data_IF_801919505270
#
_entry.id   IF_801919505270
#
_cell.length_a   1.000
_cell.length_b   1.000
_cell.length_c   1.000
_cell.angle_alpha   90.00
_cell.angle_beta   90.00
_cell.angle_gamma   90.00
#
_symmetry.space_group_name_H-M   'P 1'
#
loop_
_entity.id
_entity.type
_entity.pdbx_description
1 polymer ?
#
# COMPACT_ATOMS: atom_id res chain seq x y z
N UNK A 1 -17.90 27.26 -10.75
CA UNK A 1 -17.09 26.41 -10.30
C UNK A 1 -17.72 25.41 -9.34
N UNK A 2 -17.86 24.42 -9.87
CA UNK A 2 -18.93 22.92 -9.14
C UNK A 2 -18.12 22.34 -8.53
N UNK A 3 -17.97 22.22 -7.19
CA UNK A 3 -17.27 21.85 -5.84
C UNK A 3 -17.21 20.25 -6.73
N UNK A 4 -16.00 19.35 -7.30
CA UNK A 4 -16.46 17.79 -7.26
C UNK A 4 -17.24 16.75 -6.42
N UNK A 5 -17.91 16.40 -7.25
CA UNK A 5 -19.02 15.59 -6.19
C UNK A 5 -17.90 14.26 -5.56
N UNK A 6 -18.49 14.50 -4.19
CA UNK A 6 -17.61 13.14 -3.41
C UNK A 6 -17.91 12.04 -3.78
N UNK A 7 -16.92 11.37 -3.58
CA UNK A 7 -17.06 10.17 -4.63
C UNK A 7 -18.11 8.84 -3.14
N UNK A 8 -19.16 8.82 -3.63
CA UNK A 8 -19.85 8.26 -2.78
C UNK A 8 -19.13 6.62 -2.89
N UNK A 9 -19.11 6.32 -1.48
CA UNK A 9 -19.46 4.66 -1.24
C UNK A 9 -20.53 4.41 -0.88
N UNK A 10 -21.34 3.75 -1.36
CA UNK A 10 -22.66 3.03 -0.91
C UNK A 10 -22.77 1.78 -0.30
N UNK A 11 -22.57 1.16 0.90
CA UNK A 11 -22.52 -0.19 1.88
C UNK A 11 -23.80 -0.53 2.03
N UNK A 12 -24.62 -1.52 1.56
CA UNK A 12 -25.92 -2.12 1.62
C UNK A 12 -25.92 -2.97 2.29
N UNK A 13 -25.73 -3.44 4.01
CA UNK A 13 -25.49 -4.31 4.46
C UNK A 13 -26.54 -5.09 5.24
N UNK A 14 -27.10 -5.86 5.73
CA UNK A 14 -28.67 -6.29 6.64
C UNK A 14 -28.39 -6.44 7.79
N UNK A 15 -26.86 -6.39 8.42
CA UNK A 15 -26.76 -6.37 9.94
C UNK A 15 -25.58 -5.75 10.16
N UNK A 16 -25.18 -4.86 11.13
CA UNK A 16 -23.90 -4.46 11.67
C UNK A 16 -23.01 -4.86 11.84
N UNK A 17 -23.14 -6.45 12.39
CA UNK A 17 -21.87 -7.70 12.15
C UNK A 17 -21.48 -8.06 10.99
N UNK A 18 -21.87 -8.00 9.91
CA UNK A 18 -21.49 -7.89 8.65
C UNK A 18 -19.95 -7.10 8.19
N UNK A 19 -20.46 -6.11 9.04
CA UNK A 19 -19.14 -5.10 8.36
C UNK A 19 -17.60 -5.32 9.71
N UNK A 20 -17.97 -6.58 10.31
CA UNK A 20 -16.79 -6.58 11.11
C UNK A 20 -16.89 -8.25 10.90
N UNK A 21 -15.72 -8.18 11.51
CA UNK A 21 -14.79 -9.84 11.58
C UNK A 21 -15.35 -10.71 13.02
N UNK A 22 -16.18 -11.57 12.06
CA UNK A 22 -16.65 -12.63 13.56
C UNK A 22 -15.71 -13.63 14.09
N UNK A 23 -14.74 -13.60 13.70
CA UNK A 23 -13.13 -14.58 14.60
C UNK A 23 -12.54 -13.39 15.28
N UNK A 24 -12.79 -11.98 15.07
CA UNK A 24 -12.69 -11.07 15.97
C UNK A 24 -13.31 -11.42 17.92
N UNK A 25 -12.59 -11.91 18.77
CA UNK A 25 -12.77 -11.63 19.93
C UNK A 25 -12.71 -10.76 20.93
N UNK A 26 -12.34 -9.51 20.52
CA UNK A 26 -12.17 -8.39 21.44
C UNK A 26 -13.39 -8.16 21.80
N UNK A 27 -13.48 -8.03 22.88
CA UNK A 27 -14.71 -7.25 23.63
C UNK A 27 -14.85 -5.98 24.08
N UNK A 28 -14.06 -5.16 23.42
CA UNK A 28 -15.23 -4.03 23.04
C UNK A 28 -14.12 -2.66 21.95
N UNK A 29 -15.10 -1.94 21.23
CA UNK A 29 -15.19 -0.90 20.33
C UNK A 29 -13.82 -1.11 19.22
N UNK A 30 -13.02 -2.23 19.08
CA UNK A 30 -12.09 -2.73 18.38
C UNK A 30 -12.00 -3.66 17.56
N UNK A 31 -13.38 -3.75 17.05
CA UNK A 31 -13.62 -4.89 15.70
C UNK A 31 -13.25 -4.30 14.86
N UNK A 32 -12.22 -5.21 14.00
CA UNK A 32 -11.33 -5.24 12.85
C UNK A 32 -12.81 -5.04 11.45
N UNK A 33 -12.68 -4.68 10.55
CA UNK A 33 -13.30 -4.36 9.77
C UNK A 33 -13.29 -5.69 8.95
N UNK A 34 -14.61 -6.14 8.44
CA UNK A 34 -14.21 -7.73 7.92
C UNK A 34 -13.51 -7.55 6.56
N UNK A 35 -12.58 -8.44 5.80
CA UNK A 35 -11.95 -8.20 4.78
C UNK A 35 -13.09 -8.33 3.46
N UNK A 36 -14.14 -8.53 3.29
CA UNK A 36 -14.88 -8.45 2.10
C UNK A 36 -15.40 -7.01 2.52
N UNK A 37 -15.73 -6.20 3.04
CA UNK A 37 -16.08 -4.77 3.53
C UNK A 37 -14.27 -3.97 3.27
N UNK A 38 -13.30 -4.25 3.53
CA UNK A 38 -12.20 -3.40 3.31
C UNK A 38 -12.50 -3.73 1.71
N UNK A 39 -11.84 -4.87 1.16
CA UNK A 39 -12.14 -5.03 -0.30
C UNK A 39 -13.21 -3.98 -1.15
N UNK A 40 -14.29 -3.97 -0.45
CA UNK A 40 -15.18 -2.95 -1.33
C UNK A 40 -15.22 -1.94 -1.04
N UNK A 41 -14.74 -1.26 0.01
CA UNK A 41 -14.34 -0.06 0.78
C UNK A 41 -13.48 0.42 -0.87
N UNK A 42 -12.50 -0.26 -0.41
CA UNK A 42 -10.71 -0.27 -0.83
C UNK A 42 -11.36 0.43 -2.92
N UNK A 43 -11.87 -0.71 -3.29
CA UNK A 43 -12.50 -1.35 -4.45
C UNK A 43 -12.91 0.65 -5.23
N UNK A 44 -13.99 0.37 -4.62
CA UNK A 44 -15.19 1.96 -4.85
C UNK A 44 -13.94 2.60 -4.81
N UNK A 45 -13.45 3.32 -3.82
CA UNK A 45 -12.63 4.17 -3.14
C UNK A 45 -11.30 4.43 -4.17
N UNK A 46 -10.96 3.68 -5.16
CA UNK A 46 -9.98 3.68 -6.28
C UNK A 46 -10.21 3.67 -7.61
N UNK A 47 -11.66 3.70 -7.62
CA UNK A 47 -12.26 4.07 -8.60
C UNK A 47 -12.18 5.54 -8.70
N UNK A 48 -12.31 5.92 -7.71
CA UNK A 48 -12.35 8.14 -7.52
C UNK A 48 -10.93 8.45 -7.77
N UNK A 49 -11.25 10.04 -8.06
CA UNK A 49 -10.35 10.29 -8.77
C UNK A 49 -9.06 10.95 -6.60
N UNK A 50 -7.28 10.50 -7.24
CA UNK A 50 -6.72 10.97 -6.35
C UNK A 50 -7.33 12.08 -5.14
N UNK A 51 -7.63 12.72 -5.88
CA UNK A 51 -7.79 13.90 -5.12
C UNK A 51 -9.17 14.43 -4.51
N UNK A 52 -10.27 13.34 -4.76
CA UNK A 52 -12.07 13.72 -4.71
C UNK A 52 -12.10 13.34 -2.66
N UNK A 53 -12.84 14.41 -2.57
CA UNK A 53 -13.15 14.32 -1.05
C UNK A 53 -14.51 12.59 -0.99
N UNK A 54 -13.59 11.60 -0.18
CA UNK A 54 -14.41 10.33 -0.15
C UNK A 54 -15.47 10.59 0.68
N UNK A 55 -17.25 9.51 0.25
CA UNK A 55 -17.69 9.84 1.25
C UNK A 55 -18.67 8.39 1.57
N UNK A 56 -18.55 7.99 2.89
CA UNK A 56 -19.32 6.71 3.03
C UNK A 56 -20.96 6.37 3.52
N UNK A 57 -21.73 5.92 2.91
CA UNK A 57 -22.96 5.86 3.09
C UNK A 57 -22.84 4.64 3.35
N UNK A 58 -23.57 4.03 5.00
CA UNK A 58 -24.17 2.87 5.29
C UNK A 58 -24.85 2.35 4.90
N UNK A 59 -25.69 1.53 4.45
CA UNK A 59 -27.27 1.73 4.61
C UNK A 59 -27.87 0.14 5.31
N UNK A 60 -28.08 0.39 6.20
CA UNK A 60 -28.99 -0.46 7.23
C UNK A 60 -30.54 -0.98 7.00
N UNK A 61 -30.82 -2.48 6.63
CA UNK A 61 -31.87 -2.86 6.55
C UNK A 61 -32.44 -3.60 8.09
N UNK A 62 -32.00 -3.02 9.12
CA UNK A 62 -31.96 -3.21 10.38
C UNK A 62 -32.73 -1.96 11.21
N UNK A 63 -33.20 -1.88 12.20
CA UNK A 63 -33.44 -0.54 13.23
C UNK A 63 -32.23 -0.80 13.86
N UNK A 64 -31.91 0.57 14.15
CA UNK A 64 -30.62 0.85 15.22
C UNK A 64 -30.20 2.01 15.92
N UNK A 65 -29.72 1.48 17.12
CA UNK A 65 -29.39 2.60 18.03
C UNK A 65 -28.84 3.68 17.27
N UNK A 66 -29.05 4.83 17.90
CA UNK A 66 -28.11 6.14 17.42
C UNK A 66 -26.71 5.81 17.84
N UNK A 67 -26.49 5.55 18.61
CA UNK A 67 -25.11 4.61 19.05
C UNK A 67 -24.06 3.82 18.26
N UNK A 68 -25.12 3.15 17.54
CA UNK A 68 -24.42 2.37 16.53
C UNK A 68 -23.90 3.20 15.43
N UNK A 69 -24.42 4.55 15.05
CA UNK A 69 -23.67 5.63 13.97
C UNK A 69 -21.65 5.40 14.43
N UNK A 70 -22.24 6.03 15.78
CA UNK A 70 -20.49 6.29 16.49
C UNK A 70 -19.92 5.37 16.56
N UNK A 71 -20.50 4.11 16.65
CA UNK A 71 -19.45 3.29 16.51
C UNK A 71 -19.10 2.53 14.91
N UNK A 72 -19.99 2.67 14.14
CA UNK A 72 -19.28 2.23 12.96
C UNK A 72 -18.53 3.20 12.47
N UNK A 73 -18.88 4.30 12.67
CA UNK A 73 -17.41 5.52 12.09
C UNK A 73 -16.10 5.50 12.78
N UNK A 74 -16.23 5.27 14.37
CA UNK A 74 -15.05 5.13 14.75
C UNK A 74 -14.18 3.96 14.32
N UNK A 75 -15.26 2.90 14.64
CA UNK A 75 -14.33 1.47 13.60
C UNK A 75 -13.85 1.62 12.15
N UNK A 76 -14.43 2.21 11.51
CA UNK A 76 -13.86 2.30 9.69
C UNK A 76 -12.50 3.37 10.24
N UNK A 77 -13.01 4.24 11.18
CA UNK A 77 -11.95 5.63 11.33
C UNK A 77 -10.22 4.88 11.93
N UNK A 78 -10.78 4.30 12.86
CA UNK A 78 -9.52 3.53 13.50
C UNK A 78 -8.66 2.10 12.67
N UNK A 79 -9.92 1.51 12.05
CA UNK A 79 -9.55 0.49 10.99
C UNK A 79 -8.39 0.92 9.75
N UNK A 80 -8.81 2.20 9.38
CA UNK A 80 -7.92 2.38 8.22
C UNK A 80 -6.89 3.65 9.17
N UNK A 81 -6.83 3.53 9.72
CA UNK A 81 -5.96 4.50 10.56
C UNK A 81 -4.82 3.73 10.92
N UNK A 82 -4.85 2.71 11.44
CA UNK A 82 -4.11 1.38 11.64
C UNK A 82 -3.89 0.82 10.58
N UNK A 83 -4.63 1.07 9.37
CA UNK A 83 -3.87 0.29 7.97
C UNK A 83 -2.60 1.05 7.69
N UNK A 84 -2.92 2.70 7.42
CA UNK A 84 -2.23 3.47 6.84
C UNK A 84 -0.59 3.43 8.01
N UNK A 85 -1.07 3.37 8.82
CA UNK A 85 0.60 3.28 9.63
C UNK A 85 1.23 1.77 9.84
N UNK A 86 0.46 0.44 9.26
CA UNK A 86 0.86 -0.46 8.73
C UNK A 86 1.58 -0.73 7.42
N UNK A 87 0.94 0.24 6.35
CA UNK A 87 1.52 0.12 5.07
C UNK A 87 2.65 1.75 5.56
N UNK A 88 2.51 2.13 6.07
CA UNK A 88 4.37 3.10 6.34
C UNK A 88 5.11 2.21 6.76
N UNK A 89 5.04 1.31 7.53
CA UNK A 89 6.06 0.35 7.92
C UNK A 89 6.46 -0.43 7.28
N UNK A 90 5.63 -1.06 6.01
CA UNK A 90 5.81 -1.87 5.10
C UNK A 90 6.98 -0.92 4.30
N UNK A 91 6.82 0.59 3.72
CA UNK A 91 7.29 1.09 3.02
C UNK A 91 8.68 1.50 3.63
N UNK A 92 8.92 1.73 4.99
CA UNK A 92 10.07 1.92 5.90
C UNK A 92 11.33 0.46 5.62
N UNK A 93 10.42 -0.87 5.64
CA UNK A 93 11.25 -1.67 5.45
C UNK A 93 11.45 -2.02 3.94
N UNK A 94 10.60 -1.70 2.96
CA UNK A 94 11.34 -1.30 1.40
C UNK A 94 12.38 -0.47 0.91
N UNK A 95 12.07 0.50 2.25
CA UNK A 95 13.64 1.51 1.56
C UNK A 95 14.79 0.95 2.23
N UNK A 96 14.70 0.06 3.66
CA UNK A 96 15.43 -0.63 4.08
C UNK A 96 16.29 -1.89 3.20
N UNK A 97 14.97 -2.75 2.65
CA UNK A 97 15.61 -3.40 1.48
C UNK A 97 15.97 -2.82 0.73
N UNK A 98 15.64 -1.74 -0.45
CA UNK A 98 16.58 -1.14 -0.81
C UNK A 98 17.98 -0.73 -0.78
N UNK A 99 18.10 0.06 0.32
CA UNK A 99 19.38 0.66 0.58
C UNK A 99 20.39 -0.70 1.41
N UNK A 100 20.07 -1.45 1.56
CA UNK A 100 20.71 -2.70 2.04
C UNK A 100 21.41 -3.13 0.91
N UNK A 101 20.26 -3.48 -0.51
CA UNK A 101 20.40 -4.17 -1.79
C UNK A 101 21.63 -3.47 -2.79
N UNK A 102 21.44 -1.88 -1.94
CA UNK A 102 22.14 -0.72 -3.23
C UNK A 102 23.65 -0.90 -2.59
N UNK A 103 23.43 -1.20 -1.48
CA UNK A 103 25.07 -1.25 -0.82
C UNK A 103 25.91 -2.26 -1.55
N UNK A 104 25.32 -3.45 -1.47
CA UNK A 104 25.80 -5.15 -1.83
C UNK A 104 25.75 -4.69 -3.40
N UNK A 105 25.03 -4.26 -4.30
CA UNK A 105 25.01 -4.35 -5.67
C UNK A 105 26.22 -3.50 -5.90
N UNK A 106 26.72 -2.14 -5.22
CA UNK A 106 27.88 -1.09 -5.28
C UNK A 106 28.47 -1.81 -5.13
N UNK A 107 28.68 -2.46 -3.89
CA UNK A 107 30.38 -3.41 -3.57
C UNK A 107 30.28 -4.33 -4.53
N UNK A 108 29.71 -4.97 -5.46
CA UNK A 108 29.70 -6.03 -6.44
C UNK A 108 29.81 -5.79 -7.68
N UNK A 109 29.56 -4.45 -7.86
CA UNK A 109 29.72 -3.26 -9.50
C UNK A 109 31.42 -2.76 -8.62
N UNK A 110 31.67 -2.39 -7.74
CA UNK A 110 33.55 -1.76 -7.15
C UNK A 110 34.24 -3.07 -7.62
N UNK A 111 34.00 -4.69 -7.35
CA UNK A 111 34.66 -5.64 -7.44
C UNK A 111 34.90 -5.74 -8.50
N UNK A 112 33.73 -6.10 -9.39
CA UNK A 112 33.77 -6.46 -10.94
C UNK A 112 34.80 -5.45 -11.70
N UNK A 113 34.49 -4.05 -11.58
CA UNK A 113 35.05 -2.99 -11.90
C UNK A 113 37.06 -3.73 -11.73
N UNK A 114 37.24 -3.36 -10.09
CA UNK A 114 38.57 -4.08 -9.65
C UNK A 114 38.84 -5.04 -10.76
N UNK A 115 38.45 -6.08 -10.63
CA UNK A 115 38.72 -7.65 -11.22
C UNK A 115 39.32 -6.70 -12.74
N UNK A 116 38.15 -6.01 -13.59
CA UNK A 116 38.42 -5.25 -14.90
C UNK A 116 39.86 -5.06 -15.21
N UNK A 117 40.12 -4.32 -14.24
CA UNK A 117 41.12 -3.58 -14.22
C UNK A 117 41.99 -4.80 -14.26
N UNK A 118 42.37 -5.46 -13.17
CA UNK A 118 43.63 -6.68 -13.27
C UNK A 118 44.02 -7.26 -14.80
N UNK A 119 42.56 -7.86 -15.53
CA UNK A 119 43.08 -8.37 -16.31
C UNK A 119 44.04 -7.70 -17.40
N UNK A 120 44.78 -8.10 -18.35
CA UNK A 120 45.81 -7.85 -19.73
C UNK A 120 44.88 -6.75 -20.14
N UNK A 121 45.21 -5.87 -21.16
CA UNK A 121 44.60 -4.97 -22.15
C UNK A 121 45.16 -5.36 -23.29
N UNK A 122 45.92 -6.42 -23.15
CA UNK A 122 46.15 -6.74 -24.55
C UNK A 122 45.20 -7.78 -25.27
N UNK A 123 44.98 -7.13 -26.35
CA UNK A 123 44.04 -8.08 -27.62
C UNK A 123 43.75 -9.22 -27.86
N UNK A 124 42.68 -9.95 -26.83
CA UNK A 124 42.73 -11.26 -27.33
C UNK A 124 41.09 -11.42 -26.60
N UNK A 125 40.79 -12.57 -27.96
CA UNK A 125 39.54 -13.06 -27.54
C UNK A 125 38.40 -13.12 -25.95
N UNK A 126 39.45 -13.81 -25.82
CA UNK A 126 39.32 -14.33 -24.12
C UNK A 126 39.23 -13.31 -23.33
N UNK A 127 40.46 -12.57 -23.13
CA UNK A 127 40.17 -11.16 -22.74
C UNK A 127 39.03 -10.28 -22.55
N UNK A 128 38.63 -9.88 -23.86
CA UNK A 128 37.39 -8.89 -24.27
C UNK A 128 36.16 -10.05 -23.86
N UNK A 129 36.34 -10.96 -23.97
CA UNK A 129 35.09 -11.68 -23.36
C UNK A 129 34.97 -11.95 -21.67
N UNK A 130 35.92 -11.65 -21.00
CA UNK A 130 35.68 -11.27 -19.60
C UNK A 130 35.34 -10.09 -19.13
N UNK A 131 36.13 -9.00 -19.89
CA UNK A 131 35.71 -7.63 -20.03
C UNK A 131 34.33 -7.13 -19.76
N UNK A 132 33.94 -7.43 -21.11
CA UNK A 132 32.81 -7.61 -21.48
C UNK A 132 31.30 -8.41 -20.38
N UNK A 133 31.72 -9.62 -20.23
CA UNK A 133 31.26 -10.23 -18.97
C UNK A 133 30.94 -9.80 -17.70
N UNK A 134 32.20 -9.04 -17.04
CA UNK A 134 32.23 -8.24 -15.76
C UNK A 134 31.60 -6.73 -16.11
N UNK A 135 31.49 -6.47 -16.85
CA UNK A 135 30.63 -5.11 -17.27
C UNK A 135 29.24 -5.52 -17.01
N UNK A 136 28.63 -6.77 -18.10
CA UNK A 136 27.12 -7.22 -18.23
C UNK A 136 26.65 -7.46 -16.51
N UNK A 137 27.62 -8.52 -15.84
CA UNK A 137 27.38 -8.94 -13.90
C UNK A 137 27.46 -7.45 -13.29
N UNK A 138 28.40 -6.60 -13.74
CA UNK A 138 27.78 -5.22 -12.92
C UNK A 138 26.84 -4.70 -12.79
N UNK A 139 25.97 -4.43 -14.02
CA UNK A 139 25.03 -3.58 -14.26
C UNK A 139 23.71 -4.29 -14.09
N UNK A 140 23.97 -6.12 -14.30
CA UNK A 140 22.44 -6.79 -13.88
C UNK A 140 22.49 -6.64 -12.07
N UNK A 141 23.80 -6.63 -11.18
CA UNK A 141 23.40 -6.63 -10.07
C UNK A 141 22.75 -5.09 -9.19
N UNK A 142 22.97 -4.19 -10.54
CA UNK A 142 22.18 -3.06 -9.52
C UNK A 142 20.42 -2.76 -10.37
N UNK A 143 20.35 -4.00 -10.81
CA UNK A 143 18.71 -3.80 -11.10
C UNK A 143 17.92 -3.84 -10.10
N UNK A 144 17.92 -5.03 -9.16
CA UNK A 144 17.20 -4.93 -7.60
C UNK A 144 17.27 -3.49 -7.07
N UNK A 145 18.33 -3.07 -6.87
CA UNK A 145 17.90 -1.89 -6.02
C UNK A 145 17.24 -0.74 -6.82
N UNK A 146 17.53 -0.19 -7.94
CA UNK A 146 17.00 0.68 -8.80
C UNK A 146 15.17 0.16 -9.13
N UNK A 147 15.07 -1.24 -8.79
CA UNK A 147 13.51 -1.40 -9.07
C UNK A 147 12.71 -1.02 -7.79
N UNK A 148 13.31 -1.20 -6.95
CA UNK A 148 12.67 -1.10 -5.54
C UNK A 148 12.91 0.12 -5.10
N UNK A 149 13.94 1.25 -5.84
CA UNK A 149 13.67 2.56 -5.24
C UNK A 149 12.81 2.80 -6.08
N UNK A 150 12.98 2.62 -7.40
CA UNK A 150 12.17 3.52 -8.42
C UNK A 150 10.52 2.90 -8.75
N UNK A 151 10.03 1.88 -8.68
CA UNK A 151 9.33 1.28 -8.61
C UNK A 151 8.13 0.95 -7.80
N UNK A 152 8.73 0.18 -6.59
CA UNK A 152 8.06 -0.89 -5.85
C UNK A 152 7.17 -0.29 -4.45
N UNK A 153 7.83 1.37 -4.39
CA UNK A 153 7.47 2.37 -3.34
C UNK A 153 6.17 2.78 -3.89
N UNK A 154 6.02 3.35 -4.99
CA UNK A 154 4.62 4.04 -5.55
C UNK A 154 3.39 3.07 -5.31
N UNK A 155 2.80 2.12 -5.49
CA UNK A 155 1.80 1.46 -5.04
C UNK A 155 1.32 1.84 -3.53
N UNK A 156 2.76 1.40 -2.63
CA UNK A 156 2.52 1.48 -1.21
C UNK A 156 2.16 3.06 -0.84
N UNK A 157 3.03 3.92 -1.27
CA UNK A 157 2.41 5.16 -0.98
C UNK A 157 1.27 5.86 -1.18
N UNK A 158 0.94 5.35 -2.18
CA UNK A 158 -0.41 5.58 -3.04
C UNK A 158 -1.46 4.78 -1.81
N UNK A 159 -1.73 3.68 -1.79
CA UNK A 159 -2.12 2.80 -0.82
C UNK A 159 -2.58 3.73 0.40
N UNK A 160 -1.21 3.85 0.57
CA UNK A 160 -1.58 4.53 2.75
C UNK A 160 -1.79 5.91 1.84
N UNK A 161 -2.07 6.76 1.10
CA UNK A 161 -2.65 7.81 0.61
C UNK A 161 -4.10 7.54 0.87
N UNK A 162 -4.75 6.60 0.52
CA UNK A 162 -5.79 6.04 0.17
C UNK A 162 -6.59 5.67 1.51
N UNK A 163 -5.79 5.09 2.49
CA UNK A 163 -6.06 4.66 3.39
C UNK A 163 -6.19 5.97 4.75
N UNK A 164 -5.46 6.94 4.79
CA UNK A 164 -5.19 7.96 5.49
C UNK A 164 -6.57 8.90 4.68
N UNK A 165 -7.14 8.72 3.29
CA UNK A 165 -8.45 9.50 3.08
C UNK A 165 -9.63 8.78 3.48
N UNK A 166 -9.61 7.51 3.51
CA UNK A 166 -10.44 7.09 4.02
C UNK A 166 -11.07 7.00 5.43
N UNK A 167 -9.86 6.82 6.45
CA UNK A 167 -9.71 7.26 7.94
C UNK A 167 -10.15 8.75 8.49
N UNK A 168 -10.06 9.52 7.29
CA UNK A 168 -10.42 10.80 7.71
C UNK A 168 -12.04 11.06 7.11
N UNK A 169 -12.67 9.81 6.30
CA UNK A 169 -14.11 10.04 5.10
C UNK A 169 -14.59 10.13 6.19
N UNK A 170 -16.03 11.17 5.97
CA UNK A 170 -17.01 11.15 6.63
C UNK A 170 -17.58 9.73 6.26
N UNK A 171 -18.62 9.34 7.53
CA UNK A 171 -19.48 8.04 7.41
C UNK A 171 -20.81 8.43 7.85
N UNK A 172 -21.87 8.28 6.97
CA UNK A 172 -23.41 8.65 7.54
C UNK A 172 -23.75 6.84 7.48
N UNK A 173 -24.55 6.83 8.20
CA UNK A 173 -25.65 5.51 8.38
C UNK A 173 -26.88 5.61 8.24
N UNK A 174 -27.79 5.32 7.45
CA UNK A 174 -29.09 5.45 7.06
C UNK A 174 -29.77 4.08 7.36
N UNK A 175 -31.27 4.01 7.90
CA UNK A 175 -32.04 3.03 7.80
C UNK A 175 -33.11 2.77 6.71
N UNK A 176 -32.52 1.30 5.81
CA UNK A 176 -33.91 1.64 4.58
C UNK A 176 -35.08 0.45 5.28
N UNK A 177 -36.04 1.30 5.47
CA UNK A 177 -37.46 1.09 5.49
C UNK A 177 -37.75 0.61 4.65
#
# INVERSE_FOLDING_TARGET
MSLPSPGLIELRIGHVGQLFNTLDTSPFHERDLDHDAEEFIVGWAREHDDGAQLHIKVILRQEFAPSTTGLIQESIRHYFSYRAKVTRSDLQELFREGRTTLAIGIVFLALTLALRSVVPSEPGVVNTWIREGLTICGWVGLWKPIDILLYRWWPLQRLRGLQKRLASCPVEVIFES
#
